data_IF_802242572630
#
_entry.id   IF_802242572630
#
_cell.length_a   1.000
_cell.length_b   1.000
_cell.length_c   1.000
_cell.angle_alpha   90.00
_cell.angle_beta   90.00
_cell.angle_gamma   90.00
#
_symmetry.space_group_name_H-M   'P 1'
#
loop_
_entity.id
_entity.type
_entity.pdbx_description
1 polymer ?
#
# COMPACT_ATOMS: atom_id res chain seq x y z
N UNK A 1 41.23 -53.36 33.73
CA UNK A 1 41.15 -54.07 35.28
C UNK A 1 39.08 -52.82 35.45
N UNK A 2 38.44 -53.52 35.96
CA UNK A 2 37.67 -53.57 36.83
C UNK A 2 36.68 -51.94 36.83
N UNK A 3 35.28 -51.89 36.78
CA UNK A 3 34.23 -53.33 37.56
C UNK A 3 32.57 -52.83 36.88
N UNK A 4 32.10 -53.60 36.42
CA UNK A 4 30.54 -53.98 36.11
C UNK A 4 29.99 -53.74 37.78
N UNK A 5 29.08 -53.07 37.68
CA UNK A 5 28.21 -52.47 39.00
C UNK A 5 26.81 -52.79 38.27
N UNK A 6 26.05 -53.67 38.00
CA UNK A 6 24.37 -54.33 37.76
C UNK A 6 23.70 -53.76 38.82
N UNK A 7 22.95 -52.94 38.51
CA UNK A 7 22.00 -52.23 38.95
C UNK A 7 20.32 -53.04 38.71
N UNK A 8 20.13 -53.67 39.27
CA UNK A 8 18.95 -54.08 39.75
C UNK A 8 17.63 -53.44 39.94
N UNK A 9 17.33 -53.90 39.00
CA UNK A 9 15.39 -52.81 38.47
C UNK A 9 14.66 -53.90 39.41
N UNK A 10 14.23 -53.97 40.66
CA UNK A 10 13.07 -54.83 41.39
C UNK A 10 11.92 -53.87 40.88
N UNK A 11 11.03 -54.55 40.05
CA UNK A 11 9.22 -54.36 40.76
C UNK A 11 9.15 -53.36 41.43
N UNK A 12 8.46 -52.60 40.73
CA UNK A 12 7.40 -51.16 41.40
C UNK A 12 6.98 -50.89 39.99
N UNK A 13 6.39 -51.25 39.22
CA UNK A 13 6.14 -50.92 38.43
C UNK A 13 4.04 -51.65 37.37
N UNK A 14 3.48 -51.76 38.16
CA UNK A 14 2.11 -52.52 37.67
C UNK A 14 1.11 -51.40 37.73
N UNK A 15 1.05 -50.23 38.90
CA UNK A 15 0.00 -49.50 39.18
C UNK A 15 0.07 -48.15 38.20
N UNK A 16 1.28 -47.91 37.80
CA UNK A 16 2.12 -46.47 37.82
C UNK A 16 2.00 -46.37 36.38
N UNK A 17 2.17 -47.56 35.32
CA UNK A 17 2.32 -47.93 34.39
C UNK A 17 0.64 -47.70 33.52
N UNK A 18 -0.17 -48.36 34.07
CA UNK A 18 -2.13 -48.02 33.87
C UNK A 18 -2.38 -46.57 34.07
N UNK A 19 -1.38 -45.80 35.29
CA UNK A 19 -2.46 -44.60 35.35
C UNK A 19 -1.76 -43.34 34.30
N UNK A 20 -0.43 -43.97 33.77
CA UNK A 20 -0.20 -43.03 32.85
C UNK A 20 -0.98 -43.22 31.31
N UNK A 21 -1.13 -44.51 31.31
CA UNK A 21 -2.21 -45.11 30.17
C UNK A 21 -3.22 -44.48 30.01
N UNK A 22 -3.97 -44.22 30.79
CA UNK A 22 -5.37 -44.18 31.17
C UNK A 22 -4.98 -42.45 31.15
N UNK A 23 -4.11 -41.42 31.55
CA UNK A 23 -4.01 -40.19 31.13
C UNK A 23 -3.92 -39.97 29.81
N UNK A 24 -2.90 -40.71 29.12
CA UNK A 24 -2.59 -40.34 27.78
C UNK A 24 -3.21 -40.36 26.64
N UNK A 25 -5.08 -41.81 27.04
CA UNK A 25 -6.13 -41.67 26.77
C UNK A 25 -7.01 -40.74 26.60
N UNK A 26 -6.96 -40.32 28.52
CA UNK A 26 -7.70 -38.98 27.99
C UNK A 26 -7.29 -37.83 27.58
N UNK A 27 -6.48 -37.47 27.29
CA UNK A 27 -5.45 -36.46 26.14
C UNK A 27 -6.16 -36.49 24.85
N UNK A 28 -6.50 -38.08 24.79
CA UNK A 28 -6.55 -38.28 23.12
C UNK A 28 -8.10 -37.47 22.93
N UNK A 29 -8.88 -37.83 23.53
CA UNK A 29 -10.46 -37.34 23.55
C UNK A 29 -10.69 -36.03 23.91
N UNK A 30 -9.75 -34.84 23.51
CA UNK A 30 -9.98 -33.68 24.00
C UNK A 30 -9.94 -32.64 23.07
N UNK A 31 -9.55 -33.21 21.54
CA UNK A 31 -9.20 -33.10 19.83
C UNK A 31 -10.50 -33.66 19.43
N UNK A 32 -12.25 -32.46 19.79
CA UNK A 32 -13.41 -33.02 19.02
C UNK A 32 -14.50 -32.09 19.50
N UNK A 33 -14.21 -31.35 19.63
CA UNK A 33 -15.35 -30.03 19.33
C UNK A 33 -14.80 -29.02 18.28
N UNK A 34 -14.74 -29.24 16.95
CA UNK A 34 -15.40 -28.38 16.44
C UNK A 34 -16.02 -27.16 16.96
N UNK A 35 -15.81 -25.96 16.44
CA UNK A 35 -17.17 -25.34 16.69
C UNK A 35 -18.61 -25.11 15.55
N UNK A 36 -19.37 -25.40 16.46
CA UNK A 36 -20.64 -25.92 15.65
C UNK A 36 -20.60 -24.41 14.16
N UNK A 37 -20.09 -24.96 13.26
CA UNK A 37 -20.55 -23.87 12.18
C UNK A 37 -21.52 -22.95 11.95
N UNK A 38 -21.64 -21.50 12.87
CA UNK A 38 -22.89 -21.04 12.31
C UNK A 38 -23.99 -20.87 11.21
N UNK A 39 -23.49 -21.09 10.61
CA UNK A 39 -23.79 -20.55 9.14
C UNK A 39 -24.15 -22.19 8.44
N UNK A 40 -23.97 -23.36 8.88
CA UNK A 40 -23.47 -24.64 8.35
C UNK A 40 -25.09 -24.75 7.54
N UNK A 41 -26.38 -24.88 7.84
CA UNK A 41 -27.37 -24.83 7.22
C UNK A 41 -27.69 -23.11 6.44
N UNK A 42 -27.31 -22.38 6.20
CA UNK A 42 -27.60 -21.24 5.55
C UNK A 42 -27.45 -21.26 3.99
N UNK A 43 -28.34 -20.93 2.76
CA UNK A 43 -28.37 -21.12 1.87
C UNK A 43 -26.89 -19.85 1.32
N UNK A 44 -26.01 -20.38 0.32
CA UNK A 44 -25.23 -19.06 0.07
C UNK A 44 -25.87 -17.82 -0.21
N UNK A 45 -26.85 -17.83 -1.20
CA UNK A 45 -27.53 -16.76 -1.68
C UNK A 45 -27.68 -15.75 -0.20
N UNK A 46 -28.56 -16.52 0.57
CA UNK A 46 -28.74 -15.73 1.76
C UNK A 46 -27.33 -15.26 2.88
N UNK A 47 -26.62 -16.09 2.73
CA UNK A 47 -25.66 -15.86 3.49
C UNK A 47 -24.83 -14.60 2.98
N UNK A 48 -25.19 -14.28 1.28
CA UNK A 48 -24.10 -13.50 0.99
C UNK A 48 -25.11 -12.28 1.03
N UNK A 49 -26.42 -12.03 0.93
CA UNK A 49 -27.28 -10.81 1.28
C UNK A 49 -27.13 -10.48 2.55
N UNK A 50 -27.06 -11.30 4.16
CA UNK A 50 -26.18 -11.11 5.20
C UNK A 50 -24.88 -10.47 5.24
N UNK A 51 -24.18 -10.77 4.85
CA UNK A 51 -22.66 -10.53 4.64
C UNK A 51 -22.69 -8.89 3.85
N UNK A 52 -23.64 -8.96 3.11
CA UNK A 52 -23.88 -7.41 2.79
C UNK A 52 -24.83 -6.32 3.36
N UNK A 53 -25.42 -7.21 4.10
CA UNK A 53 -26.12 -5.89 5.14
C UNK A 53 -25.07 -5.53 6.52
N UNK A 54 -24.07 -6.92 6.97
CA UNK A 54 -23.03 -6.66 8.01
C UNK A 54 -22.11 -5.59 7.30
N UNK A 55 -21.96 -5.52 6.05
CA UNK A 55 -20.65 -4.48 5.10
C UNK A 55 -21.54 -3.37 5.21
N UNK A 56 -22.68 -2.91 5.37
CA UNK A 56 -23.72 -1.69 5.10
C UNK A 56 -23.43 -0.69 6.67
N UNK A 57 -23.25 -2.05 7.32
CA UNK A 57 -23.70 -1.58 9.08
C UNK A 57 -21.75 -1.33 9.34
N UNK A 58 -21.09 -1.75 8.99
CA UNK A 58 -19.40 -1.35 9.03
C UNK A 58 -19.22 -2.78 10.08
N UNK A 59 -19.73 -3.58 10.18
CA UNK A 59 -19.62 -5.06 10.63
C UNK A 59 -18.68 -6.06 9.83
N UNK A 60 -17.42 -5.05 9.31
CA UNK A 60 -16.77 -6.29 8.13
C UNK A 60 -16.17 -7.17 8.74
N UNK A 61 -15.54 -7.90 10.10
CA UNK A 61 -15.32 -9.10 10.62
C UNK A 61 -16.24 -10.12 10.59
N UNK A 62 -17.57 -10.20 11.02
CA UNK A 62 -19.23 -11.00 10.50
C UNK A 62 -18.80 -11.05 8.66
N UNK A 63 -18.44 -10.12 8.47
CA UNK A 63 -18.96 -9.84 6.94
C UNK A 63 -17.91 -10.92 6.04
N UNK A 64 -16.61 -10.80 6.74
CA UNK A 64 -15.70 -12.08 6.42
C UNK A 64 -16.22 -13.03 6.31
N UNK A 65 -16.14 -13.48 7.44
CA UNK A 65 -16.52 -14.62 8.26
C UNK A 65 -17.68 -15.49 7.24
N UNK A 66 -18.97 -14.75 7.04
CA UNK A 66 -19.81 -15.33 6.04
C UNK A 66 -19.63 -14.89 4.40
N UNK A 67 -18.70 -14.47 4.19
CA UNK A 67 -18.61 -14.12 2.85
C UNK A 67 -17.46 -15.46 2.13
N UNK A 68 -16.40 -16.04 3.61
CA UNK A 68 -15.49 -16.86 3.35
C UNK A 68 -16.25 -17.84 3.24
N UNK A 69 -17.43 -18.47 3.83
CA UNK A 69 -18.46 -19.83 3.67
C UNK A 69 -19.14 -19.31 2.08
N UNK A 70 -19.56 -17.97 1.27
CA UNK A 70 -20.21 -18.28 0.22
C UNK A 70 -18.83 -19.13 -0.50
N UNK A 71 -17.85 -18.08 -0.71
CA UNK A 71 -16.71 -18.27 -1.84
C UNK A 71 -16.40 -19.89 -1.40
N UNK A 72 -16.41 -20.73 -0.62
CA UNK A 72 -15.95 -21.86 -0.48
C UNK A 72 -17.13 -23.10 -0.77
N UNK A 73 -18.64 -22.62 -0.50
CA UNK A 73 -19.87 -23.17 -0.91
C UNK A 73 -20.34 -23.02 -2.30
N UNK A 74 -19.96 -22.14 -3.20
CA UNK A 74 -20.57 -21.48 -4.04
C UNK A 74 -19.45 -21.88 -4.97
N UNK A 75 -18.53 -22.07 -5.34
CA UNK A 75 -17.08 -22.28 -5.61
C UNK A 75 -17.29 -22.60 -7.21
N UNK A 76 -17.44 -21.85 -7.89
CA UNK A 76 -17.33 -21.75 -9.53
C UNK A 76 -18.82 -20.76 -10.11
N UNK A 77 -19.40 -20.29 -9.48
CA UNK A 77 -20.78 -19.41 -9.67
C UNK A 77 -19.90 -17.80 -9.84
N UNK A 78 -20.59 -17.08 -10.08
CA UNK A 78 -21.02 -15.67 -10.33
C UNK A 78 -21.01 -15.21 -9.01
N UNK A 79 -21.60 -16.10 -8.26
CA UNK A 79 -21.60 -15.67 -6.82
C UNK A 79 -20.66 -15.48 -5.89
N UNK A 80 -19.49 -16.63 -6.18
CA UNK A 80 -17.96 -17.10 -5.49
C UNK A 80 -17.59 -16.00 -6.26
N UNK A 81 -17.69 -15.45 -7.54
CA UNK A 81 -16.63 -14.36 -7.83
C UNK A 81 -17.37 -12.92 -6.95
N UNK A 82 -18.41 -12.48 -6.67
CA UNK A 82 -18.56 -11.25 -6.42
C UNK A 82 -18.09 -11.23 -4.90
N UNK A 83 -18.27 -12.57 -4.05
CA UNK A 83 -17.64 -12.96 -2.86
C UNK A 83 -16.30 -13.02 -2.74
N UNK A 84 -15.66 -13.11 -3.77
CA UNK A 84 -14.13 -12.57 -3.56
C UNK A 84 -13.97 -11.36 -3.26
N UNK A 85 -14.21 -10.64 -4.62
CA UNK A 85 -14.27 -9.14 -4.26
C UNK A 85 -14.30 -8.50 -3.13
N UNK A 86 -16.11 -9.05 -2.57
CA UNK A 86 -16.22 -8.19 -1.36
C UNK A 86 -15.49 -8.71 -0.32
N UNK A 87 -14.68 -9.45 -0.05
CA UNK A 87 -14.27 -10.33 1.21
C UNK A 87 -12.68 -8.90 0.75
N UNK A 88 -12.32 -8.88 -0.43
CA UNK A 88 -10.85 -8.19 -0.55
C UNK A 88 -11.43 -6.39 -0.03
N UNK A 89 -12.27 -6.31 -0.29
CA UNK A 89 -13.13 -5.05 0.07
C UNK A 89 -13.12 -5.05 1.86
N UNK A 90 -13.69 -5.51 2.17
CA UNK A 90 -13.80 -6.13 4.10
C UNK A 90 -12.95 -5.94 4.08
N UNK A 91 -11.65 -7.00 4.17
CA UNK A 91 -9.93 -6.99 4.47
C UNK A 91 -9.28 -5.57 4.18
N UNK A 92 -9.99 -4.86 3.58
CA UNK A 92 -9.03 -3.36 2.87
C UNK A 92 -9.68 -2.58 4.22
N UNK A 93 -11.29 -2.75 4.71
CA UNK A 93 -11.66 -2.09 5.51
C UNK A 93 -10.87 -2.21 6.80
N UNK A 94 -10.70 -3.68 7.15
CA UNK A 94 -10.48 -4.16 8.60
C UNK A 94 -9.00 -3.86 8.38
N UNK A 95 -8.31 -3.36 7.58
CA UNK A 95 -7.07 -2.65 7.75
C UNK A 95 -5.89 -4.24 7.35
N UNK A 96 -6.19 -5.09 7.01
CA UNK A 96 -5.37 -6.41 6.19
C UNK A 96 -5.47 -6.35 5.08
N UNK A 97 -4.43 -5.49 4.64
CA UNK A 97 -3.91 -5.05 3.37
C UNK A 97 -3.39 -6.42 2.71
N UNK A 98 -2.89 -7.49 3.19
CA UNK A 98 -2.28 -8.31 2.74
C UNK A 98 -2.89 -9.37 2.36
N UNK A 99 -4.09 -9.54 2.97
CA UNK A 99 -5.03 -10.38 2.85
C UNK A 99 -6.27 -9.78 1.65
N UNK A 100 -6.60 -8.93 1.64
CA UNK A 100 -7.21 -7.90 0.54
C UNK A 100 -6.66 -8.11 -1.00
N UNK A 101 -5.10 -7.90 -0.86
CA UNK A 101 -4.42 -8.19 -2.44
C UNK A 101 -4.16 -9.31 -2.26
N UNK A 102 -4.15 -10.39 -1.69
CA UNK A 102 -3.67 -11.69 -2.21
C UNK A 102 -5.16 -12.15 -2.38
N UNK A 103 -6.26 -11.67 -1.95
CA UNK A 103 -7.76 -12.03 -2.59
C UNK A 103 -8.04 -11.62 -3.76
N UNK A 104 -7.73 -10.35 -4.18
CA UNK A 104 -7.73 -9.27 -5.76
C UNK A 104 -7.18 -9.83 -6.83
N UNK A 105 -5.44 -10.41 -6.48
CA UNK A 105 -4.58 -11.26 -7.01
C UNK A 105 -5.26 -12.29 -7.82
N UNK A 106 -5.56 -13.36 -6.72
CA UNK A 106 -5.96 -14.52 -6.67
C UNK A 106 -7.50 -14.22 -7.95
N UNK A 107 -8.74 -13.67 -7.62
CA UNK A 107 -9.47 -13.29 -8.32
C UNK A 107 -9.54 -12.82 -10.15
N UNK A 108 -8.10 -11.23 -10.06
CA UNK A 108 -7.81 -11.23 -11.12
C UNK A 108 -7.24 -12.45 -12.52
N UNK A 109 -6.36 -13.27 -11.76
CA UNK A 109 -5.92 -14.81 -11.81
C UNK A 109 -6.45 -15.60 -13.01
N UNK A 110 -7.81 -15.85 -11.83
CA UNK A 110 -8.67 -16.89 -12.24
C UNK A 110 -9.86 -16.24 -13.26
N UNK A 111 -10.22 -15.16 -12.91
CA UNK A 111 -10.80 -14.58 -13.23
C UNK A 111 -11.13 -12.80 -14.53
N UNK A 112 -9.99 -13.28 -15.81
CA UNK A 112 -9.40 -12.12 -16.45
C UNK A 112 -10.23 -11.08 -17.15
N UNK A 113 -11.90 -12.15 -17.68
CA UNK A 113 -12.26 -11.76 -18.55
C UNK A 113 -14.18 -11.26 -17.45
N UNK A 114 -13.67 -11.53 -16.24
CA UNK A 114 -14.80 -10.63 -15.75
C UNK A 114 -15.51 -9.03 -15.44
N UNK A 115 -16.47 -9.23 -15.93
CA UNK A 115 -16.95 -7.29 -15.83
C UNK A 115 -16.03 -6.91 -14.71
N UNK A 116 -16.29 -7.38 -13.77
CA UNK A 116 -16.14 -6.74 -12.33
C UNK A 116 -14.29 -6.20 -12.01
N UNK A 117 -14.06 -6.66 -13.38
CA UNK A 117 -12.24 -6.82 -13.35
C UNK A 117 -11.42 -4.80 -13.07
N UNK A 118 -12.42 -4.43 -13.78
CA UNK A 118 -12.39 -2.42 -13.24
C UNK A 118 -12.00 -2.27 -12.43
N UNK A 119 -13.25 -2.66 -10.91
CA UNK A 119 -13.23 -2.41 -10.47
C UNK A 119 -12.26 -3.38 -9.05
N UNK A 120 -11.61 -4.27 -9.44
CA UNK A 120 -10.59 -5.23 -8.65
C UNK A 120 -9.48 -4.43 -8.91
N UNK A 121 -9.43 -3.69 -10.15
CA UNK A 121 -7.85 -3.22 -10.63
C UNK A 121 -8.06 -1.49 -10.12
N UNK A 122 -9.67 -1.35 -9.75
CA UNK A 122 -9.42 0.27 -9.05
C UNK A 122 -9.21 -0.08 -6.93
N UNK A 123 -10.41 -1.41 -6.80
CA UNK A 123 -9.36 -1.85 -5.17
C UNK A 123 -8.18 -2.10 -4.98
N UNK A 124 -7.36 -2.57 -6.27
CA UNK A 124 -5.78 -3.15 -5.56
C UNK A 124 -4.75 -1.48 -5.62
N UNK A 125 -5.30 -1.02 -6.33
CA UNK A 125 -5.20 0.81 -6.49
C UNK A 125 -5.43 1.45 -5.18
N UNK A 126 -6.12 1.79 -4.74
CA UNK A 126 -7.03 1.74 -3.42
C UNK A 126 -6.18 1.37 -2.15
N UNK A 127 -5.70 -0.03 -2.14
CA UNK A 127 -5.25 -0.55 -1.01
C UNK A 127 -3.84 -0.40 -0.92
N UNK A 128 -2.91 -0.04 -2.17
CA UNK A 128 -1.73 0.42 -2.08
C UNK A 128 -1.51 1.56 -1.91
N UNK A 129 -2.62 2.61 -2.74
CA UNK A 129 -2.56 3.92 -2.19
C UNK A 129 -3.03 4.52 -0.61
N UNK A 130 -2.38 4.22 0.35
CA UNK A 130 -2.73 4.83 1.31
C UNK A 130 -2.44 5.88 2.36
N UNK A 131 -3.77 6.78 1.82
CA UNK A 131 -4.36 8.37 2.13
C UNK A 131 -4.29 8.45 3.53
N UNK A 132 -3.93 7.40 4.46
CA UNK A 132 -4.51 7.40 6.23
C UNK A 132 -2.70 8.13 6.28
N UNK A 133 -1.21 7.56 5.62
CA UNK A 133 -0.19 8.36 6.28
C UNK A 133 -0.32 9.76 5.82
N UNK A 134 -0.95 10.54 5.15
CA UNK A 134 -1.44 11.85 5.04
C UNK A 134 -1.23 11.93 6.09
N UNK A 135 -2.34 12.34 7.18
CA UNK A 135 -2.42 12.73 8.84
C UNK A 135 -1.59 12.40 9.17
N UNK A 136 -1.09 10.95 9.92
CA UNK A 136 -0.22 10.77 10.91
C UNK A 136 1.26 10.70 10.48
N UNK A 137 1.70 10.25 9.14
CA UNK A 137 2.90 10.62 8.39
C UNK A 137 3.59 12.03 9.21
N UNK A 138 2.95 12.59 8.88
CA UNK A 138 3.34 14.34 9.26
C UNK A 138 3.57 14.62 10.83
N UNK A 139 3.09 13.28 11.73
CA UNK A 139 3.52 13.88 13.46
C UNK A 139 4.55 12.76 13.66
N UNK A 140 4.53 11.45 12.66
CA UNK A 140 5.60 10.53 13.26
C UNK A 140 7.04 10.70 12.79
N UNK A 141 7.49 11.89 11.86
CA UNK A 141 8.88 12.20 11.20
C UNK A 141 9.45 10.80 10.90
N UNK A 142 8.67 10.16 10.94
CA UNK A 142 9.52 8.52 10.41
C UNK A 142 9.58 9.01 8.51
N UNK A 143 10.91 8.83 8.54
CA UNK A 143 11.46 8.35 6.83
C UNK A 143 10.54 7.97 6.58
N UNK A 144 9.51 7.97 5.57
CA UNK A 144 8.88 6.55 5.21
C UNK A 144 9.18 6.67 3.84
N UNK A 145 10.74 6.82 3.30
CA UNK A 145 10.75 7.43 1.80
C UNK A 145 11.04 6.38 1.00
N UNK A 146 11.77 4.82 1.67
CA UNK A 146 11.35 4.03 0.86
C UNK A 146 9.92 2.59 0.27
N UNK A 147 9.80 2.48 1.81
CA UNK A 147 8.83 1.44 1.69
C UNK A 147 7.35 1.86 1.11
N UNK A 148 7.24 3.41 0.98
CA UNK A 148 5.86 3.76 0.80
C UNK A 148 6.07 4.67 -0.66
N UNK A 149 7.20 4.74 -1.20
CA UNK A 149 7.39 5.03 -2.71
C UNK A 149 6.95 3.62 -3.60
N UNK A 150 7.28 2.32 -3.05
CA UNK A 150 6.55 1.22 -3.57
C UNK A 150 5.48 1.14 -3.76
N UNK A 151 4.56 1.10 -3.01
CA UNK A 151 3.27 0.95 -2.77
C UNK A 151 2.67 2.28 -3.83
N UNK A 152 2.99 3.18 -3.76
CA UNK A 152 2.69 4.64 -4.54
C UNK A 152 2.86 3.64 -6.07
N UNK A 153 4.29 3.39 -6.38
CA UNK A 153 4.44 2.86 -7.61
C UNK A 153 3.51 1.89 -8.21
N UNK A 154 2.75 0.70 -6.63
CA UNK A 154 2.11 -0.13 -7.19
C UNK A 154 0.75 0.54 -7.56
N UNK A 155 0.27 1.07 -6.57
CA UNK A 155 -1.24 2.03 -6.97
C UNK A 155 -1.17 2.61 -8.07
N UNK A 156 -0.23 3.12 -8.64
CA UNK A 156 -0.27 4.35 -10.00
C UNK A 156 -0.53 2.85 -10.73
N UNK A 157 0.07 2.08 -10.67
CA UNK A 157 0.27 0.99 -12.02
C UNK A 157 -1.11 0.13 -11.84
N UNK A 158 -1.36 -0.08 -10.96
CA UNK A 158 -3.18 -0.43 -11.00
C UNK A 158 -3.99 0.10 -11.30
N UNK A 159 -4.02 1.90 -11.12
CA UNK A 159 -4.85 3.21 -11.85
C UNK A 159 -4.62 3.19 -12.96
N UNK A 160 -3.09 2.81 -13.82
CA UNK A 160 -2.89 2.80 -15.11
C UNK A 160 -3.66 1.93 -15.96
N UNK A 161 -3.62 0.78 -15.26
CA UNK A 161 -4.03 -0.81 -15.76
C UNK A 161 -5.71 -0.67 -16.09
N UNK A 162 -5.82 0.29 -15.00
CA UNK A 162 -7.64 0.29 -15.06
C UNK A 162 -7.99 1.33 -16.33
N UNK A 163 -6.98 2.73 -16.38
CA UNK A 163 -7.03 3.21 -17.34
C UNK A 163 -7.30 3.26 -18.80
N UNK A 164 -6.12 2.04 -18.86
CA UNK A 164 -5.93 1.73 -19.91
C UNK A 164 -6.95 0.40 -21.00
N UNK A 165 -6.92 -0.36 -20.10
CA UNK A 165 -8.25 -1.42 -20.39
C UNK A 165 -9.44 -0.79 -20.26
N UNK A 166 -10.13 -0.13 -18.91
CA UNK A 166 -11.49 0.14 -18.93
C UNK A 166 -11.33 1.63 -19.13
N UNK A 167 -11.50 2.50 -20.31
CA UNK A 167 -11.10 3.87 -20.16
C UNK A 167 -12.36 4.71 -20.07
N UNK A 168 -13.90 3.75 -20.11
CA UNK A 168 -15.32 4.27 -19.55
C UNK A 168 -15.63 3.44 -18.24
N UNK A 169 -14.59 3.13 -17.24
CA UNK A 169 -15.26 2.94 -16.50
C UNK A 169 -15.10 3.66 -15.72
N UNK A 170 -16.52 3.98 -14.39
CA UNK A 170 -16.88 4.84 -13.72
C UNK A 170 -15.87 5.03 -12.89
N UNK A 171 -14.37 4.47 -12.60
CA UNK A 171 -13.86 4.33 -11.49
C UNK A 171 -12.52 5.05 -12.10
N UNK A 172 -12.67 5.40 -13.76
CA UNK A 172 -11.24 5.93 -14.61
C UNK A 172 -10.91 7.49 -14.09
N UNK A 173 -12.36 8.28 -14.12
CA UNK A 173 -11.83 9.74 -13.71
C UNK A 173 -11.43 9.54 -12.15
N UNK A 174 -11.94 9.24 -11.03
CA UNK A 174 -11.15 9.30 -9.97
C UNK A 174 -9.43 8.75 -9.73
N UNK A 175 -9.35 7.25 -10.78
CA UNK A 175 -7.77 6.96 -10.54
C UNK A 175 -7.07 7.78 -11.46
N UNK A 176 -7.49 8.94 -12.64
CA UNK A 176 -6.47 9.94 -13.05
C UNK A 176 -5.96 10.63 -12.34
N UNK A 177 -7.18 11.23 -11.20
CA UNK A 177 -6.74 11.68 -10.12
C UNK A 177 -5.76 11.88 -8.68
N UNK A 178 -5.76 10.61 -8.75
CA UNK A 178 -5.30 9.91 -7.60
C UNK A 178 -3.67 9.55 -8.32
N UNK A 179 -3.57 9.34 -9.64
CA UNK A 179 -2.25 8.79 -10.43
C UNK A 179 -1.89 10.16 -10.37
N UNK A 180 -2.07 11.36 -10.57
CA UNK A 180 -1.86 12.73 -10.43
C UNK A 180 -1.47 12.77 -9.22
N UNK A 181 -1.80 12.99 -8.02
CA UNK A 181 -1.37 12.68 -6.65
C UNK A 181 -0.18 12.00 -6.36
N UNK A 182 -0.27 11.15 -6.76
CA UNK A 182 0.82 9.92 -6.68
C UNK A 182 1.97 10.68 -7.52
N UNK A 183 2.07 10.50 -8.31
CA UNK A 183 3.33 11.68 -9.20
C UNK A 183 3.99 12.97 -8.95
N UNK A 184 2.59 13.36 -8.08
CA UNK A 184 3.26 14.86 -7.71
C UNK A 184 3.86 14.59 -6.23
N UNK A 185 3.35 14.03 -5.15
CA UNK A 185 4.17 13.53 -4.34
C UNK A 185 5.33 12.55 -4.34
N UNK A 186 5.64 11.97 -5.18
CA UNK A 186 6.62 11.10 -5.82
C UNK A 186 7.84 12.29 -5.87
N UNK A 187 7.35 13.49 -6.98
CA UNK A 187 8.45 14.23 -7.49
C UNK A 187 8.80 14.93 -5.93
N UNK A 188 7.28 15.50 -5.20
CA UNK A 188 8.24 16.14 -4.07
C UNK A 188 8.89 15.72 -3.11
N UNK A 189 8.80 14.13 -3.41
CA UNK A 189 9.88 13.48 -2.45
C UNK A 189 11.07 13.12 -2.57
N UNK A 190 11.14 13.50 -4.09
CA UNK A 190 13.23 13.73 -4.39
C UNK A 190 13.38 15.20 -4.58
N UNK A 191 12.54 16.19 -4.69
CA UNK A 191 12.82 17.01 -4.50
C UNK A 191 13.36 17.52 -2.72
N UNK A 192 12.46 17.46 -2.11
CA UNK A 192 12.99 16.66 -0.50
C UNK A 192 14.31 16.27 -0.48
N UNK A 193 14.74 15.35 -0.52
CA UNK A 193 15.86 14.25 -0.59
C UNK A 193 17.12 15.30 -1.16
N UNK A 194 16.57 16.07 -2.31
CA UNK A 194 17.52 17.19 -3.09
C UNK A 194 18.33 17.98 -2.71
N UNK A 195 17.22 19.10 -1.54
CA UNK A 195 17.22 19.97 -0.95
C UNK A 195 18.20 19.99 0.34
N UNK A 196 17.80 18.27 0.58
CA UNK A 196 18.43 17.78 2.02
C UNK A 196 20.20 17.75 2.21
N UNK A 197 20.35 16.98 0.42
CA UNK A 197 21.84 17.30 0.26
C UNK A 197 22.52 18.23 0.02
N UNK A 198 21.53 19.64 -0.92
CA UNK A 198 22.04 20.42 -0.93
C UNK A 198 22.58 21.46 0.24
N UNK A 199 21.48 21.40 1.34
CA UNK A 199 22.25 21.89 2.64
C UNK A 199 22.86 21.20 3.06
N UNK A 200 23.77 19.77 2.87
CA UNK A 200 24.48 19.41 3.62
C UNK A 200 25.95 19.57 2.65
N UNK A 201 25.87 20.38 1.71
CA UNK A 201 27.34 20.67 0.41
C UNK A 201 27.21 19.03 0.10
N UNK A 202 26.73 18.51 -0.23
CA UNK A 202 26.54 17.31 -1.17
C UNK A 202 26.19 17.20 -2.53
N UNK A 203 26.54 18.65 -3.13
CA UNK A 203 26.36 19.35 -4.38
C UNK A 203 25.85 18.10 -5.40
N UNK A 204 26.68 17.52 -5.97
CA UNK A 204 26.58 16.18 -6.87
C UNK A 204 25.34 15.29 -6.66
N UNK A 205 24.93 15.08 -5.49
CA UNK A 205 24.08 14.16 -4.58
C UNK A 205 22.73 14.85 -5.38
N UNK A 206 22.82 15.98 -4.61
CA UNK A 206 21.80 16.82 -4.74
C UNK A 206 21.21 17.49 -6.25
N UNK A 207 22.08 17.91 -7.03
CA UNK A 207 21.86 17.51 -9.07
C UNK A 207 21.30 16.08 -9.26
N UNK A 208 22.21 15.13 -8.85
CA UNK A 208 21.35 14.05 -9.44
C UNK A 208 19.83 13.63 -8.75
N UNK A 209 19.57 13.82 -7.49
CA UNK A 209 17.99 13.74 -6.98
C UNK A 209 17.23 14.71 -7.82
N UNK A 210 17.38 16.31 -7.81
CA UNK A 210 16.77 17.20 -8.27
C UNK A 210 16.82 16.56 -10.12
N UNK A 211 17.56 15.70 -10.51
CA UNK A 211 17.64 15.44 -12.11
C UNK A 211 16.57 14.29 -12.22
N UNK A 212 16.66 13.62 -11.72
CA UNK A 212 15.37 12.63 -11.06
C UNK A 212 14.06 12.79 -11.23
N UNK A 213 13.18 14.06 -10.53
CA UNK A 213 12.40 14.71 -10.48
C UNK A 213 12.47 15.02 -12.07
N UNK A 214 13.09 16.00 -12.35
CA UNK A 214 12.92 16.62 -13.40
C UNK A 214 12.74 15.87 -14.94
N UNK A 215 13.41 14.75 -14.77
CA UNK A 215 13.06 13.28 -16.07
C UNK A 215 11.65 12.40 -15.56
N UNK A 216 11.89 11.87 -14.32
CA UNK A 216 10.35 10.87 -14.01
C UNK A 216 8.96 11.28 -14.47
N UNK A 217 9.11 12.70 -13.62
CA UNK A 217 8.13 13.34 -13.46
C UNK A 217 7.73 14.58 -13.98
N UNK A 218 7.72 14.87 -15.00
CA UNK A 218 8.06 16.13 -16.16
C UNK A 218 6.89 17.22 -16.01
N UNK A 219 5.97 16.60 -15.44
CA UNK A 219 4.03 17.18 -15.39
C UNK A 219 4.25 18.19 -14.09
N UNK A 220 4.92 17.62 -12.95
CA UNK A 220 4.85 17.88 -11.77
C UNK A 220 5.19 19.81 -11.67
N UNK A 221 4.45 20.07 -10.35
CA UNK A 221 4.97 21.36 -9.87
C UNK A 221 6.31 21.49 -9.45
N UNK A 222 6.77 20.18 -8.84
CA UNK A 222 7.86 19.93 -8.16
C UNK A 222 9.45 20.41 -8.82
N UNK A 223 9.39 20.22 -10.58
CA UNK A 223 9.76 20.38 -11.22
C UNK A 223 10.97 21.40 -11.45
N UNK A 224 10.09 22.73 -10.82
CA UNK A 224 10.41 24.15 -10.86
C UNK A 224 11.32 24.35 -10.02
N UNK A 225 11.44 24.00 -8.45
CA UNK A 225 12.04 23.62 -7.58
C UNK A 225 13.31 22.83 -8.11
N UNK A 226 12.95 21.79 -8.52
CA UNK A 226 13.88 20.92 -8.89
C UNK A 226 14.98 21.39 -9.87
N UNK A 227 14.86 22.24 -10.86
CA UNK A 227 15.71 23.09 -11.80
C UNK A 227 16.03 23.47 -10.85
N UNK A 228 15.49 24.21 -10.01
CA UNK A 228 16.40 25.43 -9.19
C UNK A 228 17.40 24.63 -8.45
N UNK A 229 17.04 23.89 -7.77
CA UNK A 229 18.14 22.75 -7.32
C UNK A 229 19.41 22.42 -7.65
N UNK A 230 19.51 22.05 -9.42
CA UNK A 230 20.11 21.63 -10.14
C UNK A 230 20.92 22.95 -10.55
N UNK A 231 20.79 23.90 -11.08
CA UNK A 231 21.17 25.18 -11.79
C UNK A 231 22.31 25.20 -10.17
N UNK A 232 21.48 25.57 -9.09
CA UNK A 232 22.34 25.62 -7.78
C UNK A 232 23.40 24.98 -7.58
N UNK A 233 23.36 23.17 -7.61
CA UNK A 233 24.16 22.39 -7.63
C UNK A 233 25.77 22.70 -8.11
N UNK A 234 24.98 22.87 -9.68
CA UNK A 234 26.50 22.94 -10.58
C UNK A 234 27.09 23.98 -10.46
N UNK A 235 26.24 24.96 -9.78
CA UNK A 235 26.94 26.23 -9.65
C UNK A 235 28.05 25.85 -8.70
N UNK A 236 27.74 25.47 -7.62
CA UNK A 236 28.81 25.24 -6.46
C UNK A 236 29.73 24.46 -6.86
N UNK A 237 29.12 23.34 -7.98
CA UNK A 237 30.57 22.49 -8.37
C UNK A 237 31.30 23.18 -9.64
N UNK A 238 31.11 24.01 -10.03
CA UNK A 238 31.97 25.27 -10.67
C UNK A 238 31.12 24.39 -12.46
N UNK A 239 30.09 23.68 -12.55
CA UNK A 239 30.23 23.02 -13.49
C UNK A 239 28.87 24.26 -14.46
N UNK A 240 29.49 25.56 -15.07
CA UNK A 240 28.73 26.61 -15.60
C UNK A 240 27.76 25.99 -16.95
N UNK A 241 28.21 25.15 -17.56
CA UNK A 241 27.54 24.54 -18.58
C UNK A 241 26.37 23.85 -18.22
N UNK A 242 26.64 23.22 -17.62
CA UNK A 242 24.84 22.22 -17.02
C UNK A 242 24.28 23.31 -16.20
N UNK A 243 24.89 24.39 -15.48
CA UNK A 243 24.03 24.84 -14.51
C UNK A 243 23.18 26.43 -15.72
N UNK A 244 23.91 26.63 -16.70
CA UNK A 244 22.97 27.63 -17.36
C UNK A 244 22.50 26.55 -18.67
N UNK A 245 22.20 25.37 -18.78
CA UNK A 245 21.33 24.66 -19.27
C UNK A 245 20.21 24.22 -18.49
N UNK A 246 20.31 24.13 -16.94
CA UNK A 246 19.26 24.25 -16.32
C UNK A 246 18.45 25.40 -16.03
N UNK A 247 19.42 26.69 -15.82
CA UNK A 247 18.45 28.29 -15.58
C UNK A 247 18.23 28.19 -16.88
N UNK A 248 17.97 27.54 -18.13
CA UNK A 248 17.47 27.94 -19.56
C UNK A 248 16.15 26.97 -19.58
N UNK A 249 16.20 25.79 -19.05
CA UNK A 249 15.09 24.98 -19.21
C UNK A 249 13.98 25.51 -18.11
N UNK A 250 14.90 26.03 -17.07
CA UNK A 250 13.63 27.00 -15.79
C UNK A 250 12.79 27.78 -16.48
N UNK A 251 13.88 28.74 -17.06
CA UNK A 251 13.21 30.18 -17.70
C UNK A 251 12.11 29.87 -19.08
N UNK A 252 12.32 28.69 -19.86
CA UNK A 252 11.64 28.52 -21.08
C UNK A 252 10.14 27.85 -20.31
N UNK A 253 10.20 27.22 -19.28
CA UNK A 253 9.11 26.35 -18.49
C UNK A 253 8.40 26.73 -16.98
N UNK A 254 8.85 27.45 -16.79
CA UNK A 254 8.51 28.53 -15.68
C UNK A 254 8.76 29.56 -15.80
N UNK A 255 8.46 30.40 -16.85
CA UNK A 255 9.07 32.04 -17.04
C UNK A 255 8.39 33.02 -15.41
N UNK A 256 8.01 33.13 -15.18
CA UNK A 256 7.10 33.59 -13.93
C UNK A 256 7.87 33.00 -12.22
N UNK A 257 8.88 32.05 -13.03
CA UNK A 257 9.10 30.68 -11.11
C UNK A 257 10.13 32.28 -10.46
N UNK A 258 9.84 32.21 -8.78
CA UNK A 258 10.10 32.33 -8.32
C UNK A 258 11.95 32.06 -7.80
N UNK A 259 11.95 31.10 -8.16
CA UNK A 259 13.31 30.91 -8.41
C UNK A 259 14.52 31.47 -9.31
N UNK A 260 13.69 32.28 -10.28
CA UNK A 260 14.78 32.54 -11.66
C UNK A 260 14.86 34.27 -10.65
N UNK A 261 14.90 34.61 -9.70
CA UNK A 261 15.35 35.74 -8.76
C UNK A 261 16.19 35.35 -7.73
N UNK A 262 16.62 34.09 -7.75
CA UNK A 262 17.37 33.50 -6.37
C UNK A 262 18.85 33.69 -6.89
N UNK A 263 18.94 34.21 -7.83
CA UNK A 263 20.87 34.73 -7.56
C UNK A 263 20.97 34.97 -6.98
N UNK A 264 22.45 33.83 -6.13
CA UNK A 264 23.30 33.96 -5.27
C UNK A 264 22.94 34.12 -4.13
N UNK A 265 22.03 34.30 -3.00
CA UNK A 265 21.93 34.04 -1.89
C UNK A 265 21.34 32.88 -1.52
N UNK A 266 21.54 32.68 -0.22
CA UNK A 266 21.14 31.35 0.75
C UNK A 266 19.33 31.54 0.85
N UNK A 267 18.80 30.54 -0.18
CA UNK A 267 17.59 30.38 -0.57
C UNK A 267 16.94 30.48 1.40
N UNK A 268 16.19 30.83 1.54
CA UNK A 268 15.15 30.71 3.22
C UNK A 268 14.57 29.60 2.78
N UNK A 269 14.78 28.82 3.97
CA UNK A 269 14.26 27.40 4.30
C UNK A 269 13.20 27.55 4.76
N UNK A 270 11.88 27.98 4.28
CA UNK A 270 10.83 28.09 4.30
C UNK A 270 9.98 28.78 3.08
N UNK A 271 10.00 28.53 2.26
CA UNK A 271 8.76 29.01 1.59
C UNK A 271 8.06 28.06 0.29
N UNK A 272 7.46 27.03 1.26
CA UNK A 272 6.59 25.71 0.63
C UNK A 272 5.47 25.43 1.25
N UNK A 273 5.17 26.55 1.98
CA UNK A 273 3.78 26.16 2.15
C UNK A 273 2.99 26.52 1.11
N UNK A 274 2.52 25.14 0.51
CA UNK A 274 2.06 24.96 -0.87
C UNK A 274 0.45 26.08 -0.29
N UNK A 275 0.31 26.70 -1.15
CA UNK A 275 -1.53 27.62 -1.22
C UNK A 275 -2.43 26.94 -0.42
N UNK A 276 -2.95 27.27 0.60
CA UNK A 276 -3.99 26.34 1.11
C UNK A 276 -5.43 25.79 -0.33
N UNK A 277 -4.21 24.39 -0.64
CA UNK A 277 -5.39 23.67 -1.46
C UNK A 277 -6.80 24.04 -0.86
N UNK A 278 -7.74 24.30 -1.66
CA UNK A 278 -9.41 24.10 -1.16
C UNK A 278 -9.31 22.80 -0.82
N UNK A 279 -9.52 22.39 0.53
CA UNK A 279 -9.99 20.61 0.62
C UNK A 279 -10.73 20.10 -0.49
N UNK A 280 -10.11 19.14 -1.11
CA UNK A 280 -10.83 18.33 -1.94
C UNK A 280 -12.30 18.00 -1.71
N UNK A 281 -13.04 17.71 -2.47
CA UNK A 281 -14.83 17.66 -1.94
C UNK A 281 -14.88 16.45 -1.64
N UNK A 282 -14.07 15.34 -1.31
CA UNK A 282 -14.06 13.82 -1.48
C UNK A 282 -13.86 13.71 0.66
N UNK A 283 -13.06 15.09 1.16
CA UNK A 283 -12.78 15.06 2.74
C UNK A 283 -14.34 15.30 3.06
N UNK A 284 -15.36 15.32 2.77
CA UNK A 284 -16.88 15.82 3.35
C UNK A 284 -17.75 14.73 3.33
N UNK A 285 -16.95 13.16 3.27
CA UNK A 285 -17.72 12.16 3.45
C UNK A 285 -17.35 11.09 4.36
#
# INVERSE_FOLDING_TARGET
VKLLKTMSWSFLGGRATGLVALALCATLTACGTSPRDEYANVQPEKLYADAREEMGEGNFETAIKQLERVEARASGTLLSQQAQIDLAYAYYKTGERAQALAKLERFMRLHPSSPAMDYALYLQGLINFNEDLGLFGRLSRQDLSERDQQASKDAYESFRQLIERFPDSRYAEDARLRMNHIVNSLAAGEVHVARYYFRRGAYLAAANRAQQAVVDYQRSPAVEEALSIMARSYDRLGMTDLRDAALRVLRQSFPNSVYLNLSNSDAPAAASTPPAQKRPWWQLW
#
